data_IF_309045846011
#
_entry.id   IF_309045846011
#
_cell.length_a   1.000
_cell.length_b   1.000
_cell.length_c   1.000
_cell.angle_alpha   90.00
_cell.angle_beta   90.00
_cell.angle_gamma   90.00
#
_symmetry.space_group_name_H-M   'P 1'
#
loop_
_entity.id
_entity.type
_entity.pdbx_description
1 polymer ?
#
# COMPACT_ATOMS: atom_id res chain seq x y z
N UNK A 1 -10.61 -3.13 -2.14
CA UNK A 1 -10.19 -3.25 -3.49
C UNK A 1 -9.84 -4.43 -3.88
N UNK A 2 -8.57 -5.10 -3.06
CA UNK A 2 -8.24 -6.93 -3.46
C UNK A 2 -9.11 -7.44 -2.92
N UNK A 3 -10.13 -7.03 -1.93
CA UNK A 3 -11.52 -8.58 -1.64
C UNK A 3 -12.36 -8.51 -3.18
N UNK A 4 -12.77 -6.81 -3.49
CA UNK A 4 -13.22 -7.27 -4.55
C UNK A 4 -13.27 -7.29 -5.95
N UNK A 5 -11.70 -7.49 -5.79
CA UNK A 5 -11.09 -8.08 -7.12
C UNK A 5 -10.83 -9.06 -7.32
N UNK A 6 -11.14 -9.65 -5.83
CA UNK A 6 -10.77 -11.51 -5.33
C UNK A 6 -12.08 -11.90 -5.65
N UNK A 7 -13.10 -11.98 -5.87
CA UNK A 7 -14.56 -11.86 -5.47
C UNK A 7 -14.79 -11.79 -6.89
N UNK A 8 -14.18 -10.86 -7.60
CA UNK A 8 -14.90 -10.46 -9.20
C UNK A 8 -14.22 -11.73 -10.13
N UNK A 9 -12.85 -11.90 -9.25
CA UNK A 9 -12.18 -12.77 -10.44
C UNK A 9 -12.93 -14.53 -10.55
N UNK A 10 -13.02 -14.78 -9.04
CA UNK A 10 -14.13 -15.57 -9.27
C UNK A 10 -15.38 -15.64 -10.38
N UNK A 11 -16.03 -14.90 -10.28
CA UNK A 11 -17.06 -14.03 -11.10
C UNK A 11 -16.80 -14.69 -13.07
N UNK A 12 -15.82 -14.35 -13.17
CA UNK A 12 -15.09 -14.40 -14.39
C UNK A 12 -14.94 -15.98 -14.57
N UNK A 13 -14.50 -16.83 -13.80
CA UNK A 13 -13.97 -18.06 -13.87
C UNK A 13 -15.00 -18.70 -13.59
N UNK A 14 -16.24 -18.69 -12.77
CA UNK A 14 -17.24 -19.68 -12.91
C UNK A 14 -18.56 -18.57 -13.06
N UNK A 15 -18.73 -18.85 -13.87
CA UNK A 15 -19.95 -17.58 -14.76
C UNK A 15 -21.21 -17.75 -13.89
N UNK A 16 -21.16 -18.94 -13.33
CA UNK A 16 -22.65 -19.64 -12.84
C UNK A 16 -22.99 -19.68 -11.33
N UNK A 17 -22.18 -18.92 -10.72
CA UNK A 17 -21.89 -18.68 -8.95
C UNK A 17 -23.69 -18.39 -8.50
N UNK A 18 -23.97 -19.18 -7.38
CA UNK A 18 -25.44 -18.37 -7.14
C UNK A 18 -24.75 -18.15 -5.77
N UNK A 19 -25.63 -16.17 -5.51
CA UNK A 19 -25.19 -15.55 -4.98
C UNK A 19 -25.34 -15.70 -3.20
N UNK A 20 -25.64 -16.65 -3.34
CA UNK A 20 -25.50 -17.46 -1.54
C UNK A 20 -24.09 -17.19 -0.83
N UNK A 21 -23.46 -18.66 -2.44
CA UNK A 21 -22.15 -18.24 -2.30
C UNK A 21 -21.20 -17.75 -1.93
N UNK A 22 -21.74 -16.54 -2.18
CA UNK A 22 -21.12 -15.09 -2.03
C UNK A 22 -21.04 -14.73 -0.52
N UNK A 23 -21.91 -14.78 -0.24
CA UNK A 23 -22.41 -14.09 1.73
C UNK A 23 -21.95 -14.93 2.49
N UNK A 24 -21.69 -15.90 2.30
CA UNK A 24 -21.01 -17.21 2.97
C UNK A 24 -19.70 -17.15 3.20
N UNK A 25 -19.11 -16.50 1.38
CA UNK A 25 -17.61 -16.27 1.13
C UNK A 25 -17.00 -14.88 2.18
N UNK A 26 -18.18 -13.67 1.99
CA UNK A 26 -18.03 -12.85 2.46
C UNK A 26 -17.67 -12.51 4.11
N UNK A 27 -18.82 -13.81 4.74
CA UNK A 27 -18.80 -13.88 6.21
C UNK A 27 -17.34 -14.26 7.03
N UNK A 28 -16.57 -14.97 6.07
CA UNK A 28 -15.07 -15.51 6.23
C UNK A 28 -14.10 -14.38 5.48
N UNK A 29 -14.30 -13.25 4.86
CA UNK A 29 -13.45 -12.92 3.75
C UNK A 29 -13.21 -11.65 4.84
N UNK A 30 -14.48 -10.59 5.16
CA UNK A 30 -13.92 -9.63 6.26
C UNK A 30 -14.30 -9.59 7.50
N UNK A 31 -12.85 -9.01 7.99
CA UNK A 31 -12.45 -8.81 9.36
C UNK A 31 -12.20 -7.86 10.05
N UNK A 32 -12.46 -7.82 11.93
CA UNK A 32 -12.23 -6.95 12.19
C UNK A 32 -13.21 -6.12 12.10
N UNK A 33 -12.94 -4.77 12.05
CA UNK A 33 -14.57 -4.00 12.29
C UNK A 33 -15.53 -3.97 11.14
N UNK A 34 -14.48 -4.82 9.90
CA UNK A 34 -15.75 -4.11 8.94
C UNK A 34 -16.51 -5.41 8.71
N UNK A 35 -16.30 -7.07 9.98
CA UNK A 35 -16.89 -7.86 9.72
C UNK A 35 -18.81 -7.27 10.62
N UNK A 36 -18.38 -6.51 11.76
CA UNK A 36 -19.82 -5.98 12.06
C UNK A 36 -20.40 -5.36 11.51
N UNK A 37 -19.46 -4.37 10.64
CA UNK A 37 -20.73 -3.63 9.51
C UNK A 37 -21.34 -4.40 8.72
N UNK A 38 -21.20 -5.89 8.17
CA UNK A 38 -21.29 -6.48 7.35
C UNK A 38 -22.34 -7.27 8.02
N UNK A 39 -22.23 -7.73 8.68
CA UNK A 39 -23.10 -8.15 9.78
C UNK A 39 -24.43 -7.66 10.46
N UNK A 40 -24.35 -6.34 10.39
CA UNK A 40 -25.86 -5.17 10.88
C UNK A 40 -26.44 -4.84 8.91
N UNK A 41 -25.82 -4.97 8.07
CA UNK A 41 -25.93 -4.54 7.01
C UNK A 41 -26.69 -5.74 6.56
N UNK A 42 -26.22 -6.96 6.78
CA UNK A 42 -26.98 -8.57 6.59
C UNK A 42 -27.90 -8.34 6.98
N UNK A 43 -28.25 -7.78 8.38
CA UNK A 43 -29.50 -8.26 9.19
C UNK A 43 -30.58 -7.11 8.46
N UNK A 44 -30.39 -5.75 8.38
CA UNK A 44 -31.24 -4.77 7.55
C UNK A 44 -31.17 -5.25 6.38
N UNK A 45 -30.88 -5.42 5.72
CA UNK A 45 -30.99 -5.44 4.23
C UNK A 45 -31.10 -6.50 3.68
N UNK A 46 -31.15 -7.80 4.70
CA UNK A 46 -31.15 -9.31 3.85
C UNK A 46 -30.35 -9.54 3.24
N UNK A 47 -30.90 -10.80 2.47
CA UNK A 47 -29.67 -11.78 1.28
C UNK A 47 -29.69 -10.58 0.43
N UNK A 48 -28.68 -9.96 -0.52
CA UNK A 48 -28.83 -9.01 -1.60
C UNK A 48 -27.24 -10.04 -2.75
N UNK A 49 -27.66 -9.47 -4.07
CA UNK A 49 -26.62 -9.86 -4.87
C UNK A 49 -25.21 -9.13 -4.67
N UNK A 50 -24.29 -9.95 -5.54
CA UNK A 50 -22.75 -9.54 -5.25
C UNK A 50 -22.95 -7.80 -5.69
N UNK A 51 -23.36 -7.38 -7.37
CA UNK A 51 -23.23 -5.91 -7.62
C UNK A 51 -23.42 -4.98 -6.62
N UNK A 52 -24.84 -5.47 -5.63
CA UNK A 52 -25.67 -4.43 -4.44
C UNK A 52 -24.31 -4.56 -3.21
N UNK A 53 -24.24 -5.61 -2.97
CA UNK A 53 -22.85 -5.90 -1.90
C UNK A 53 -21.47 -4.48 -2.40
N UNK A 54 -20.95 -5.57 -3.65
CA UNK A 54 -19.65 -4.36 -3.81
C UNK A 54 -19.81 -2.83 -4.11
N UNK A 55 -21.02 -2.42 -4.32
CA UNK A 55 -21.56 -0.68 -4.39
C UNK A 55 -21.28 -0.41 -2.67
N UNK A 56 -21.52 -1.26 -1.91
CA UNK A 56 -22.10 -0.78 -0.44
C UNK A 56 -20.62 -0.60 0.11
N UNK A 57 -20.20 -2.09 -0.18
CA UNK A 57 -18.20 -2.14 0.63
C UNK A 57 -17.88 -0.27 -0.66
N UNK A 58 -17.54 -0.21 -1.60
CA UNK A 58 -17.43 0.96 -1.85
C UNK A 58 -17.76 1.53 -1.48
N UNK A 59 -19.16 2.15 -1.34
CA UNK A 59 -19.30 3.62 -0.98
C UNK A 59 -18.78 3.85 0.80
N UNK A 60 -18.77 2.35 1.65
CA UNK A 60 -18.20 2.60 2.90
C UNK A 60 -16.96 2.95 3.23
N UNK A 61 -15.66 2.37 2.02
CA UNK A 61 -14.71 1.71 2.57
C UNK A 61 -13.78 2.45 1.53
N UNK A 62 -14.23 3.47 0.02
CA UNK A 62 -13.84 3.85 -0.67
C UNK A 62 -14.26 5.31 -1.25
N UNK A 63 -14.18 5.95 0.50
CA UNK A 63 -14.41 7.27 0.73
C UNK A 63 -13.64 8.27 -0.22
N UNK A 64 -13.61 9.19 -0.24
CA UNK A 64 -12.51 10.57 -1.05
C UNK A 64 -11.72 10.55 -0.22
N UNK A 65 -12.17 10.73 1.05
CA UNK A 65 -10.81 10.74 2.42
C UNK A 65 -9.67 9.66 2.67
N UNK A 66 -10.36 8.26 2.16
CA UNK A 66 -9.44 7.64 1.99
C UNK A 66 -8.42 7.62 0.94
N UNK A 67 -8.96 7.71 -0.65
CA UNK A 67 -8.52 7.82 -1.39
C UNK A 67 -7.51 8.94 -1.36
N UNK A 68 -7.73 10.43 -0.97
CA UNK A 68 -6.57 11.25 -0.33
C UNK A 68 -5.67 10.73 0.32
N UNK A 69 -5.82 10.10 1.27
CA UNK A 69 -4.77 9.40 2.69
C UNK A 69 -4.17 8.70 1.54
N UNK A 70 -4.52 7.34 0.49
CA UNK A 70 -3.69 6.74 -0.33
C UNK A 70 -2.76 7.88 -1.28
N UNK A 71 -3.33 8.42 -2.32
CA UNK A 71 -2.21 9.84 -2.76
C UNK A 71 -1.73 10.35 -1.70
N UNK A 72 -1.73 10.92 -0.86
CA UNK A 72 -1.26 11.60 0.10
C UNK A 72 0.37 10.12 0.36
N UNK A 73 0.23 9.37 0.68
CA UNK A 73 0.81 8.21 1.44
C UNK A 73 1.97 7.60 0.36
N UNK A 74 1.32 7.97 -0.89
CA UNK A 74 2.32 7.67 -2.16
C UNK A 74 3.20 8.66 -1.96
N UNK A 75 2.24 10.15 -2.53
CA UNK A 75 3.77 11.63 -2.88
C UNK A 75 4.58 11.66 -1.49
N UNK A 76 3.93 11.41 -0.52
CA UNK A 76 4.99 11.78 0.55
C UNK A 76 6.26 10.73 0.36
N UNK A 77 6.08 9.43 -0.21
CA UNK A 77 6.69 8.48 0.16
C UNK A 77 8.03 8.60 -0.84
N UNK A 78 9.51 8.30 0.14
CA UNK A 78 10.49 8.41 -0.69
C UNK A 78 11.42 7.30 -0.36
N UNK A 79 11.54 6.22 -1.64
CA UNK A 79 12.41 5.40 -1.48
C UNK A 79 13.82 5.40 -0.94
N UNK A 80 13.91 4.43 0.01
CA UNK A 80 15.19 4.31 1.29
C UNK A 80 16.29 2.98 0.58
N UNK A 81 17.22 2.83 0.44
CA UNK A 81 18.11 2.50 0.24
C UNK A 81 18.13 0.69 1.28
N UNK A 82 18.29 1.35 2.33
CA UNK A 82 17.53 0.20 3.79
C UNK A 82 16.42 -0.72 3.40
N UNK A 83 15.55 -0.06 2.77
CA UNK A 83 14.57 -1.14 2.38
C UNK A 83 14.74 -2.26 1.23
N UNK A 84 13.80 -2.96 1.55
CA UNK A 84 13.55 -4.45 0.60
C UNK A 84 13.25 -3.73 -0.62
N UNK A 85 13.47 -3.77 -2.11
CA UNK A 85 12.80 -3.51 -3.28
C UNK A 85 11.54 -3.88 -3.62
N UNK A 86 11.70 -5.22 -3.70
CA UNK A 86 10.20 -5.76 -3.46
C UNK A 86 9.11 -5.31 -3.20
N UNK A 87 9.25 -5.21 -1.29
CA UNK A 87 8.29 -5.01 -0.70
C UNK A 87 7.58 -3.83 -0.91
N UNK A 88 8.64 -2.57 -1.42
CA UNK A 88 8.70 -1.30 -1.18
C UNK A 88 7.58 -1.38 -3.03
N UNK A 89 7.67 -1.38 -4.13
CA UNK A 89 7.51 -1.28 -5.00
C UNK A 89 6.16 -2.35 -5.07
N UNK A 90 5.92 -3.22 -4.63
CA UNK A 90 5.10 -4.27 -4.57
C UNK A 90 3.81 -2.93 -3.48
N UNK A 91 3.92 -2.75 -2.39
CA UNK A 91 3.61 -1.58 -1.60
C UNK A 91 2.62 -0.26 -2.74
N UNK A 92 3.84 0.05 -3.27
CA UNK A 92 3.31 1.12 -3.88
C UNK A 92 2.76 0.77 -5.23
N UNK A 93 2.86 -0.39 -5.88
CA UNK A 93 1.69 -0.46 -6.76
C UNK A 93 0.62 -0.66 -6.22
N UNK A 94 0.35 -1.64 -5.28
CA UNK A 94 -1.11 -1.57 -4.34
C UNK A 94 -1.29 -0.26 -4.36
N UNK A 95 -1.30 0.67 -3.89
CA UNK A 95 -1.60 2.26 -3.78
C UNK A 95 -1.93 2.80 -4.65
N UNK A 96 -1.64 2.37 -6.05
CA UNK A 96 -1.62 3.00 -7.21
C UNK A 96 -2.58 2.40 -7.73
N UNK A 97 -3.14 0.93 -7.98
CA UNK A 97 -4.26 0.35 -7.69
C UNK A 97 -5.39 0.88 -7.36
N UNK A 98 -5.54 1.17 -6.13
CA UNK A 98 -6.43 1.64 -5.29
C UNK A 98 -6.99 2.85 -5.79
N UNK A 99 -6.02 3.88 -5.82
CA UNK A 99 -6.26 5.32 -6.44
C UNK A 99 -7.33 5.24 -8.02
N UNK A 100 -5.94 4.49 -8.75
CA UNK A 100 -6.26 4.46 -10.07
C UNK A 100 -6.52 2.92 -11.01
N UNK A 101 -7.73 2.37 -10.62
CA UNK A 101 -7.79 0.67 -10.90
C UNK A 101 -7.13 0.01 -12.61
N UNK A 102 -7.78 1.61 -13.28
CA UNK A 102 -7.71 1.04 -14.60
C UNK A 102 -6.37 1.91 -15.45
N UNK A 103 -5.24 2.22 -14.34
CA UNK A 103 -3.89 2.97 -14.76
C UNK A 103 -3.27 1.32 -15.63
N UNK A 104 -2.71 2.06 -16.75
CA UNK A 104 -1.83 1.45 -17.78
C UNK A 104 -0.43 1.00 -16.96
N UNK A 105 0.09 -0.20 -17.66
CA UNK A 105 1.72 -0.38 -16.82
C UNK A 105 2.59 0.49 -17.07
N UNK A 106 2.76 1.12 -18.04
CA UNK A 106 3.45 2.13 -18.39
C UNK A 106 3.18 3.50 -17.56
N UNK A 107 2.65 3.76 -17.37
CA UNK A 107 2.09 5.19 -16.22
C UNK A 107 2.45 4.85 -14.80
N UNK A 108 1.51 3.39 -14.48
CA UNK A 108 2.53 2.87 -13.23
C UNK A 108 3.65 2.56 -13.01
N UNK A 109 4.56 2.02 -13.74
CA UNK A 109 5.61 2.02 -13.85
C UNK A 109 6.61 3.54 -13.55
N UNK A 110 5.76 4.00 -14.61
CA UNK A 110 6.43 5.78 -14.58
C UNK A 110 6.18 6.43 -12.98
N UNK A 111 4.91 6.36 -12.73
CA UNK A 111 4.65 6.86 -11.16
C UNK A 111 5.59 6.16 -10.43
N UNK A 112 6.03 4.81 -10.34
CA UNK A 112 6.66 4.23 -9.08
C UNK A 112 8.27 4.58 -9.37
N UNK A 113 8.65 5.10 -10.37
CA UNK A 113 10.07 5.45 -10.87
C UNK A 113 10.44 6.77 -10.43
N UNK A 114 8.89 7.46 -9.99
CA UNK A 114 9.23 9.03 -9.50
C UNK A 114 9.07 8.77 -7.61
N UNK A 115 9.15 7.80 -7.50
CA UNK A 115 9.27 7.60 -5.89
C UNK A 115 10.62 7.29 -5.40
N UNK A 116 11.49 7.07 -6.48
CA UNK A 116 13.07 6.82 -6.27
C UNK A 116 13.62 7.86 -6.39
N UNK A 117 14.71 8.11 -5.49
CA UNK A 117 15.60 9.15 -5.63
C UNK A 117 16.48 9.36 -7.44
N UNK A 118 16.07 10.60 -7.82
CA UNK A 118 16.84 10.71 -8.87
C UNK A 118 17.96 10.13 -10.14
N UNK A 119 19.17 9.60 -8.72
CA UNK A 119 20.32 8.71 -8.89
C UNK A 119 20.46 7.27 -9.43
N UNK A 120 19.16 6.59 -8.56
CA UNK A 120 18.99 5.09 -7.94
C UNK A 120 17.69 5.31 -9.90
N UNK A 121 16.73 5.83 -10.16
CA UNK A 121 15.94 6.48 -10.74
C UNK A 121 16.13 6.51 -12.32
N UNK A 122 17.47 6.93 -12.29
CA UNK A 122 18.06 7.15 -13.62
C UNK A 122 18.61 5.89 -14.40
N UNK A 123 19.15 5.55 -12.98
CA UNK A 123 20.24 3.95 -12.63
C UNK A 123 19.12 3.15 -13.18
N UNK A 124 17.92 2.83 -12.51
CA UNK A 124 16.95 2.26 -13.32
C UNK A 124 16.32 2.38 -14.55
N UNK A 125 15.70 3.17 -14.92
CA UNK A 125 15.67 3.61 -16.33
C UNK A 125 16.59 3.16 -17.35
N UNK A 126 17.72 3.73 -17.25
CA UNK A 126 18.73 2.61 -18.17
C UNK A 126 18.53 1.48 -18.48
N UNK A 127 18.19 0.71 -17.74
CA UNK A 127 18.23 -0.69 -17.26
C UNK A 127 16.97 -1.58 -17.74
N UNK A 128 15.94 -0.48 -17.49
CA UNK A 128 14.28 -1.47 -17.48
C UNK A 128 13.46 -0.88 -18.80
N UNK A 129 12.97 -1.01 -19.61
CA UNK A 129 12.03 -1.28 -20.36
C UNK A 129 10.79 -0.42 -20.34
N UNK A 130 10.08 0.46 -20.96
CA UNK A 130 8.49 0.81 -20.59
C UNK A 130 7.65 0.27 -20.44
N UNK A 131 7.90 -1.45 -20.67
CA UNK A 131 6.50 -2.30 -20.48
C UNK A 131 7.37 -2.98 -19.34
N UNK A 132 7.86 -2.56 -18.76
CA UNK A 132 8.64 -3.87 -17.53
C UNK A 132 7.49 -4.59 -16.30
N UNK A 133 7.88 -5.63 -15.72
CA UNK A 133 7.17 -5.67 -15.11
C UNK A 133 7.65 -5.58 -13.43
N UNK A 134 6.59 -5.36 -12.71
CA UNK A 134 6.95 -4.89 -11.01
C UNK A 134 8.40 -5.65 -10.41
N UNK A 135 8.43 -6.62 -11.34
CA UNK A 135 9.34 -7.97 -10.50
C UNK A 135 11.07 -7.54 -11.42
N UNK A 136 10.69 -7.02 -12.82
CA UNK A 136 11.88 -6.68 -13.96
C UNK A 136 12.33 -4.89 -12.68
N UNK A 137 11.54 -4.17 -12.20
CA UNK A 137 11.90 -2.83 -11.97
C UNK A 137 13.11 -3.04 -10.42
N UNK A 138 12.06 -4.45 -9.29
CA UNK A 138 12.77 -4.68 -8.40
C UNK A 138 13.73 -5.29 -8.56
N UNK A 139 14.17 -6.18 -9.24
CA UNK A 139 15.45 -6.90 -9.66
C UNK A 139 16.32 -5.92 -9.97
N UNK A 140 15.93 -4.87 -11.14
CA UNK A 140 17.05 -4.18 -11.34
C UNK A 140 17.03 -2.62 -10.44
N UNK A 141 16.45 -3.00 -9.40
CA UNK A 141 16.83 -1.82 -8.03
C UNK A 141 17.52 -2.25 -7.28
N UNK A 142 17.27 -4.29 -7.00
CA UNK A 142 17.99 -4.49 -6.05
C UNK A 142 19.75 -5.11 -6.63
N UNK A 143 19.82 -5.11 -7.86
CA UNK A 143 21.08 -5.26 -8.68
C UNK A 143 21.75 -4.07 -8.36
N UNK A 144 21.14 -2.83 -8.83
CA UNK A 144 21.94 -1.20 -8.32
C UNK A 144 22.03 -1.27 -7.18
N UNK A 145 21.34 -1.97 -6.33
CA UNK A 145 21.80 -1.16 -4.50
C UNK A 145 23.13 -2.87 -4.58
N UNK A 146 23.33 -3.43 -4.98
CA UNK A 146 24.30 -4.45 -4.21
C UNK A 146 25.05 -4.30 -5.53
N UNK A 147 25.16 -4.08 -6.55
CA UNK A 147 26.74 -3.74 -7.90
C UNK A 147 26.98 -2.09 -7.44
N UNK A 148 26.28 -1.29 -6.69
CA UNK A 148 26.93 0.45 -6.69
C UNK A 148 26.33 1.06 -5.35
N UNK A 149 27.30 2.02 -4.75
CA UNK A 149 27.08 2.62 -3.92
C UNK A 149 26.22 3.68 -3.31
N UNK A 150 25.74 3.84 -4.90
CA UNK A 150 24.10 4.58 -5.01
C UNK A 150 23.38 4.95 -4.05
N UNK A 151 23.17 6.10 -3.15
CA UNK A 151 22.16 6.43 -2.14
C UNK A 151 22.58 5.78 -1.28
N UNK A 152 23.81 4.79 -0.80
CA UNK A 152 24.06 4.47 0.82
C UNK A 152 24.78 5.68 1.27
N UNK A 153 25.24 6.98 0.80
CA UNK A 153 25.43 8.24 1.50
C UNK A 153 24.15 9.37 1.13
N UNK A 154 23.20 8.95 2.13
CA UNK A 154 22.44 10.37 2.55
C UNK A 154 23.15 10.99 3.52
N UNK A 155 22.66 12.33 2.90
CA UNK A 155 24.18 13.43 4.10
C UNK A 155 23.02 13.96 5.56
N UNK A 156 21.40 12.94 5.34
CA UNK A 156 20.65 12.87 6.50
C UNK A 156 20.95 11.92 7.27
N UNK A 157 22.24 11.21 7.46
CA UNK A 157 22.99 10.42 8.36
C UNK A 157 24.44 10.74 8.98
N UNK A 158 24.25 12.29 9.71
CA UNK A 158 24.54 12.77 10.40
C UNK A 158 23.81 13.65 11.72
N UNK A 159 23.67 12.74 12.71
CA UNK A 159 23.92 13.59 14.02
C UNK A 159 22.90 12.53 14.42
N UNK A 160 23.76 10.91 15.00
CA UNK A 160 23.23 10.64 16.43
C UNK A 160 23.25 11.49 17.02
N UNK A 161 22.23 12.11 17.70
CA UNK A 161 22.25 13.15 18.68
C UNK A 161 22.33 12.13 20.12
N UNK A 162 24.16 11.52 20.87
CA UNK A 162 23.81 11.02 21.99
C UNK A 162 22.65 12.00 23.23
N UNK A 163 21.80 11.25 23.22
CA UNK A 163 21.44 11.85 24.52
C UNK A 163 21.87 11.28 25.42
N UNK A 164 22.27 13.02 26.27
CA UNK A 164 22.62 13.44 27.50
C UNK A 164 21.75 12.51 28.61
N UNK A 165 21.88 11.81 29.54
CA UNK A 165 21.09 11.28 30.43
C UNK A 165 20.18 12.40 31.30
N UNK A 166 19.02 12.68 31.33
CA UNK A 166 18.28 14.19 31.87
C UNK A 166 18.79 14.23 33.06
N UNK A 167 18.91 15.57 33.50
CA UNK A 167 19.76 16.19 35.17
C UNK A 167 18.38 15.21 36.17
N UNK A 168 18.79 14.74 36.95
CA UNK A 168 17.81 14.29 38.42
C UNK A 168 17.87 15.14 39.21
N UNK A 169 17.37 16.49 39.01
CA UNK A 169 16.82 17.26 40.27
C UNK A 169 16.40 16.90 41.87
N UNK A 170 17.49 16.66 42.06
CA UNK A 170 17.41 16.67 43.58
C UNK A 170 16.32 17.49 44.11
N UNK A 171 15.07 17.64 44.61
CA UNK A 171 14.17 17.98 45.37
C UNK A 171 15.13 17.82 46.98
N UNK A 172 16.04 19.22 47.71
CA UNK A 172 16.08 19.04 48.59
C UNK A 172 14.94 19.79 49.64
N UNK A 173 14.49 18.63 50.17
CA UNK A 173 13.25 19.18 51.01
C UNK A 173 13.83 19.91 52.65
N UNK A 174 13.90 21.09 52.45
CA UNK A 174 13.70 22.12 53.69
C UNK A 174 12.63 21.43 54.86
N UNK A 175 13.15 21.33 56.39
CA UNK A 175 12.48 21.10 57.23
C UNK A 175 12.50 22.58 58.57
N UNK A 176 11.00 22.51 58.27
CA UNK A 176 10.40 23.31 59.59
C UNK A 176 9.72 25.00 59.19
#
# INVERSE_FOLDING_TARGET
MELINYIDRIFIDVPSIPDYWITTRLDTAIKGHASIWYTEMKEIHGRRNWPWWKNQIIQNYSNGAWIWQKIMSFKNYKYSVDKDPYEVCLRQSKRLKAIDPQMNIQMRNHKLLTQIPGELEHAVKLRCNQNCTLDDIANTLQDVRTRTNIGKYSPYKSSSFKEKQPFRVELKDKPR
#
